data_IF_545136082250
#
_entry.id   IF_545136082250
#
_cell.length_a   1.000
_cell.length_b   1.000
_cell.length_c   1.000
_cell.angle_alpha   90.00
_cell.angle_beta   90.00
_cell.angle_gamma   90.00
#
_symmetry.space_group_name_H-M   'P 1'
#
loop_
_entity.id
_entity.type
_entity.pdbx_description
1 polymer ?
#
# COMPACT_ATOMS: atom_id res chain seq x y z
N UNK A 1 -3.32 28.01 11.09
CA UNK A 1 -3.40 26.56 10.79
C UNK A 1 -4.18 26.58 9.15
N UNK A 2 -5.56 27.03 9.16
CA UNK A 2 -6.16 27.56 8.44
C UNK A 2 -5.30 27.37 6.74
N UNK A 3 -4.20 28.23 6.60
CA UNK A 3 -3.59 28.42 5.57
C UNK A 3 -3.33 26.57 5.07
N UNK A 4 -2.34 25.96 5.91
CA UNK A 4 -1.55 24.98 5.66
C UNK A 4 -3.12 23.60 5.16
N UNK A 5 -4.15 24.10 5.91
CA UNK A 5 -5.31 23.36 5.99
C UNK A 5 -5.76 23.43 3.88
N UNK A 6 -5.76 24.64 3.89
CA UNK A 6 -6.06 24.72 2.42
C UNK A 6 -4.86 24.81 1.19
N UNK A 7 -3.58 24.68 2.14
CA UNK A 7 -2.40 24.13 1.07
C UNK A 7 -2.48 22.33 0.78
N UNK A 8 -2.83 21.67 1.45
CA UNK A 8 -3.17 20.41 1.55
C UNK A 8 -3.35 19.84 0.11
N UNK A 9 -5.00 19.96 -0.01
CA UNK A 9 -5.65 19.85 -1.47
C UNK A 9 -5.35 20.69 -2.47
N UNK A 10 -4.49 21.28 -2.28
CA UNK A 10 -3.59 22.86 -3.74
C UNK A 10 -2.38 21.26 -3.91
N UNK A 11 -1.91 21.12 -2.81
CA UNK A 11 -0.53 20.53 -3.04
C UNK A 11 -0.89 18.90 -3.59
N UNK A 12 -2.20 18.09 -4.15
CA UNK A 12 -2.27 16.88 -4.05
C UNK A 12 -3.03 16.58 -5.07
N UNK A 13 -3.72 17.80 -5.45
CA UNK A 13 -4.51 18.73 -7.13
C UNK A 13 -3.28 18.71 -8.27
N UNK A 14 -2.12 19.56 -7.26
CA UNK A 14 -0.56 19.53 -8.20
C UNK A 14 -0.10 18.23 -8.90
N UNK A 15 0.08 17.40 -7.37
CA UNK A 15 0.80 16.09 -7.22
C UNK A 15 -0.07 15.22 -8.57
N UNK A 16 -1.36 15.42 -8.71
CA UNK A 16 -2.29 14.25 -9.71
C UNK A 16 -1.68 15.19 -11.28
N UNK A 17 -1.68 16.58 -10.94
CA UNK A 17 -1.60 17.23 -12.42
C UNK A 17 -0.73 17.08 -12.87
N UNK A 18 0.62 16.91 -12.27
CA UNK A 18 1.98 16.70 -12.50
C UNK A 18 2.12 14.93 -13.17
N UNK A 19 1.77 13.87 -12.67
CA UNK A 19 1.23 12.31 -12.68
C UNK A 19 0.56 12.64 -14.39
N UNK A 20 -0.42 13.10 -14.44
CA UNK A 20 -1.44 13.31 -15.44
C UNK A 20 -0.91 13.88 -16.90
N UNK A 21 -0.10 15.25 -16.56
CA UNK A 21 1.03 16.00 -17.63
C UNK A 21 2.45 14.69 -18.15
N UNK A 22 2.36 14.00 -17.05
CA UNK A 22 3.91 12.91 -17.28
C UNK A 22 3.42 11.46 -18.14
N UNK A 23 2.11 11.80 -17.64
CA UNK A 23 1.45 10.34 -18.77
C UNK A 23 1.20 10.99 -20.13
N UNK A 24 0.31 11.96 -20.11
CA UNK A 24 -0.17 12.58 -21.37
C UNK A 24 1.24 13.08 -22.39
N UNK A 25 2.37 13.48 -21.96
CA UNK A 25 3.84 13.71 -22.37
C UNK A 25 3.89 12.22 -22.93
N UNK A 26 4.19 11.12 -22.30
CA UNK A 26 4.74 10.19 -22.10
C UNK A 26 3.69 9.64 -23.14
N UNK A 27 2.40 9.22 -23.43
CA UNK A 27 1.62 8.64 -24.30
C UNK A 27 1.81 9.18 -26.10
N UNK A 28 2.12 10.90 -25.95
CA UNK A 28 1.95 11.56 -26.69
C UNK A 28 3.54 11.19 -27.66
N UNK A 29 4.57 11.04 -26.60
CA UNK A 29 6.11 10.99 -27.50
C UNK A 29 6.15 9.45 -27.65
N UNK A 30 5.57 8.99 -27.24
CA UNK A 30 5.78 6.90 -27.60
C UNK A 30 5.57 7.03 -28.83
N UNK A 31 6.43 5.92 -29.19
CA UNK A 31 6.22 5.37 -30.64
C UNK A 31 5.60 4.24 -30.43
N UNK A 32 4.18 4.35 -31.63
CA UNK A 32 2.99 3.27 -31.82
C UNK A 32 4.10 2.68 -32.65
N UNK A 33 4.05 1.08 -32.19
CA UNK A 33 3.88 0.02 -32.75
C UNK A 33 2.60 -0.53 -33.40
N UNK A 34 3.21 -1.30 -34.80
CA UNK A 34 2.63 -2.05 -35.49
C UNK A 34 1.62 -3.25 -34.06
N UNK A 35 0.21 -3.03 -34.19
CA UNK A 35 -0.04 -4.47 -33.61
C UNK A 35 0.18 -5.46 -33.88
N UNK A 36 0.44 -6.36 -32.81
CA UNK A 36 0.92 -7.83 -33.57
C UNK A 36 0.30 -8.63 -32.03
N UNK A 37 -0.49 -9.86 -32.67
CA UNK A 37 -1.14 -10.38 -31.44
C UNK A 37 -0.66 -10.88 -30.47
N UNK A 38 0.81 -10.98 -30.55
CA UNK A 38 1.22 -11.23 -29.50
C UNK A 38 2.12 -10.71 -28.12
N UNK A 39 1.91 -9.05 -28.71
CA UNK A 39 2.27 -7.94 -27.96
C UNK A 39 1.16 -7.55 -26.61
N UNK A 40 0.06 -8.21 -26.92
CA UNK A 40 -1.25 -7.96 -25.64
C UNK A 40 -1.11 -9.55 -24.69
N UNK A 41 -0.57 -10.36 -25.26
CA UNK A 41 -0.55 -11.29 -24.74
C UNK A 41 0.66 -11.57 -23.30
N UNK A 42 0.48 -11.93 -22.39
CA UNK A 42 1.08 -11.95 -20.84
C UNK A 42 2.80 -12.93 -21.25
N UNK A 43 3.28 -12.19 -20.96
CA UNK A 43 5.09 -12.87 -21.22
C UNK A 43 4.75 -14.55 -20.71
N UNK A 44 4.69 -15.52 -21.22
CA UNK A 44 5.15 -16.90 -20.66
C UNK A 44 6.24 -17.44 -21.11
N UNK A 45 7.64 -17.03 -20.94
CA UNK A 45 8.63 -17.72 -21.87
C UNK A 45 8.38 -17.92 -22.90
N UNK A 46 7.66 -17.34 -24.00
CA UNK A 46 7.59 -17.48 -25.17
C UNK A 46 6.21 -18.56 -25.57
N UNK A 47 5.89 -19.12 -24.28
CA UNK A 47 4.93 -20.35 -24.32
C UNK A 47 3.80 -19.55 -24.52
N UNK A 48 2.54 -20.26 -25.29
CA UNK A 48 1.76 -20.03 -25.59
C UNK A 48 0.41 -20.56 -24.13
N UNK A 49 0.18 -19.86 -22.97
CA UNK A 49 0.05 -19.21 -21.99
C UNK A 49 -1.50 -19.17 -21.91
N UNK A 50 -2.64 -19.67 -21.52
CA UNK A 50 -4.04 -19.16 -21.37
C UNK A 50 -3.72 -17.90 -19.93
N UNK A 51 -4.41 -16.74 -20.22
CA UNK A 51 -4.31 -15.83 -18.82
C UNK A 51 -5.25 -16.32 -18.10
N UNK A 52 -4.74 -17.32 -17.15
CA UNK A 52 -5.59 -17.88 -15.96
C UNK A 52 -5.23 -16.70 -14.62
N UNK A 53 -6.23 -16.55 -13.51
CA UNK A 53 -5.77 -16.10 -12.40
C UNK A 53 -5.62 -16.91 -11.91
N UNK A 54 -4.20 -17.54 -11.29
CA UNK A 54 -3.33 -18.06 -10.40
C UNK A 54 -4.01 -18.01 -9.11
N UNK A 55 -4.24 -18.81 -7.62
CA UNK A 55 -4.27 -19.00 -6.58
C UNK A 55 -3.10 -18.89 -6.10
N UNK A 56 -2.38 -17.69 -5.92
CA UNK A 56 -0.99 -17.84 -4.92
C UNK A 56 -1.41 -18.26 -3.98
N UNK A 57 -0.56 -18.75 -3.02
CA UNK A 57 -0.45 -18.97 -1.40
C UNK A 57 0.28 -17.71 -1.16
N UNK A 58 -0.68 -16.37 -0.42
CA UNK A 58 -0.39 -15.52 -0.35
C UNK A 58 -0.48 -15.66 1.83
N UNK A 59 -0.43 -16.74 2.22
CA UNK A 59 -0.77 -17.23 3.47
C UNK A 59 0.26 -16.08 4.51
N UNK A 60 1.76 -16.40 4.36
CA UNK A 60 2.74 -15.70 4.61
C UNK A 60 2.04 -14.26 4.71
N UNK A 61 2.57 -13.85 3.30
CA UNK A 61 2.27 -12.27 3.16
C UNK A 61 1.14 -11.97 3.67
N UNK A 62 -0.20 -12.48 4.02
CA UNK A 62 -1.54 -11.76 4.78
C UNK A 62 -0.98 -11.67 6.30
N UNK A 63 -0.30 -12.61 6.66
CA UNK A 63 0.42 -12.78 8.00
C UNK A 63 0.86 -11.29 8.64
N UNK A 64 1.82 -11.06 7.59
CA UNK A 64 2.67 -9.74 7.75
C UNK A 64 2.23 -8.75 7.93
N UNK A 65 0.84 -8.11 6.46
CA UNK A 65 0.17 -7.45 6.22
C UNK A 65 -0.51 -7.43 7.75
N UNK A 66 -0.91 -8.23 8.58
CA UNK A 66 -1.68 -7.82 9.52
C UNK A 66 -0.84 -7.08 10.52
N UNK A 67 0.24 -7.92 10.99
CA UNK A 67 0.84 -7.43 11.87
C UNK A 67 1.53 -5.64 11.55
N UNK A 68 1.52 -5.46 10.31
CA UNK A 68 1.93 -3.88 9.46
C UNK A 68 0.75 -3.41 10.16
N UNK A 69 0.00 -3.58 9.80
CA UNK A 69 -1.69 -3.35 10.34
C UNK A 69 -1.44 -2.72 11.79
N UNK A 70 -1.06 -3.23 12.57
CA UNK A 70 -1.63 -3.46 14.46
C UNK A 70 -0.43 -2.53 14.30
N UNK A 71 0.66 -2.58 13.70
CA UNK A 71 1.86 -1.30 13.96
C UNK A 71 1.72 -0.12 13.78
N UNK A 72 1.04 0.24 12.16
CA UNK A 72 0.69 1.25 11.65
C UNK A 72 -0.52 2.37 12.54
N UNK A 73 -1.76 1.40 13.08
CA UNK A 73 -2.49 2.15 14.28
C UNK A 73 -2.07 2.23 15.16
N UNK A 74 -0.82 1.51 15.88
CA UNK A 74 -0.29 2.50 16.83
C UNK A 74 0.52 3.44 16.94
N UNK A 75 1.53 3.44 15.99
CA UNK A 75 2.04 4.52 15.02
C UNK A 75 1.15 5.87 15.31
N UNK A 76 -0.06 5.87 14.39
CA UNK A 76 -0.94 6.83 14.37
C UNK A 76 -1.33 7.12 15.59
N UNK A 77 -1.85 6.61 16.73
CA UNK A 77 -2.50 6.71 17.81
C UNK A 77 -1.17 7.15 18.46
N UNK A 78 0.28 6.85 18.45
CA UNK A 78 1.09 7.40 19.77
C UNK A 78 1.52 9.13 18.78
N UNK A 79 1.65 8.92 17.61
CA UNK A 79 1.85 10.42 16.85
C UNK A 79 1.04 11.51 16.96
N UNK A 80 -0.24 11.07 17.21
CA UNK A 80 -1.58 11.89 17.37
C UNK A 80 -1.50 12.32 19.47
N UNK A 81 -0.87 11.51 19.87
CA UNK A 81 -0.78 11.91 21.34
C UNK A 81 0.27 12.45 22.13
N UNK A 82 1.39 12.96 20.76
CA UNK A 82 2.49 13.42 20.87
C UNK A 82 2.25 14.72 22.38
N UNK A 83 1.29 15.21 22.30
CA UNK A 83 1.50 16.90 22.60
C UNK A 83 0.49 16.51 23.80
N UNK A 84 -0.21 15.59 24.33
CA UNK A 84 -1.18 14.94 25.39
C UNK A 84 -0.80 13.53 25.96
N UNK A 85 0.51 13.21 26.96
CA UNK A 85 0.38 11.81 26.83
C UNK A 85 -0.16 10.90 28.07
N UNK A 86 -1.52 11.17 27.76
CA UNK A 86 -2.75 10.25 28.15
C UNK A 86 -3.04 9.18 28.76
N UNK A 87 -4.04 8.42 29.16
CA UNK A 87 -4.16 6.56 29.59
C UNK A 87 -4.12 6.34 28.78
N UNK A 88 -5.04 6.89 27.47
CA UNK A 88 -5.64 6.18 26.02
C UNK A 88 -4.69 5.48 25.44
N UNK A 89 -3.61 6.74 25.01
CA UNK A 89 -2.58 6.15 24.31
C UNK A 89 -1.37 4.73 24.92
N UNK A 90 -1.74 4.65 26.11
CA UNK A 90 -0.67 3.60 27.02
C UNK A 90 -1.56 2.65 27.19
N UNK A 91 -2.66 2.73 27.45
CA UNK A 91 -3.86 1.43 27.00
C UNK A 91 -3.90 1.08 25.50
N UNK A 92 -3.73 2.08 24.57
CA UNK A 92 -3.32 1.39 23.55
C UNK A 92 -2.54 0.71 22.70
N UNK A 93 -1.13 0.97 23.55
CA UNK A 93 -0.19 0.38 23.32
C UNK A 93 -0.13 -0.82 24.37
N UNK A 94 -0.75 -1.65 25.37
CA UNK A 94 -1.01 -2.62 26.08
C UNK A 94 -1.61 -3.18 25.27
N UNK A 95 -2.96 -2.96 24.74
CA UNK A 95 -4.23 -3.29 23.47
C UNK A 95 -3.32 -4.45 22.15
N UNK A 96 -2.41 -3.45 21.61
CA UNK A 96 -1.30 -3.89 20.87
C UNK A 96 -0.53 -4.82 21.15
N UNK A 97 0.15 -4.77 22.33
CA UNK A 97 0.85 -5.12 23.10
C UNK A 97 0.44 -6.90 23.08
N UNK A 98 -0.70 -7.00 23.29
CA UNK A 98 -1.59 -8.52 23.85
C UNK A 98 -1.98 -8.76 22.11
N UNK A 99 -2.58 -8.19 21.46
CA UNK A 99 -2.75 -8.76 20.20
C UNK A 99 -1.55 -9.38 19.43
N UNK A 100 0.06 -8.94 19.51
CA UNK A 100 1.27 -9.43 18.98
C UNK A 100 1.31 -11.11 19.46
N UNK A 101 1.39 -10.63 21.17
CA UNK A 101 1.47 -12.10 21.87
C UNK A 101 0.55 -13.05 21.40
N UNK A 102 -0.82 -12.51 21.18
CA UNK A 102 -1.80 -13.81 20.78
C UNK A 102 -1.34 -14.18 19.51
N UNK A 103 -0.55 -12.84 18.47
CA UNK A 103 -0.42 -13.46 16.66
C UNK A 103 0.72 -14.10 16.47
N UNK A 104 1.53 -14.48 17.84
CA UNK A 104 3.31 -14.38 17.58
C UNK A 104 3.04 -16.22 17.26
N UNK A 105 1.92 -17.03 18.09
CA UNK A 105 2.36 -18.28 17.37
C UNK A 105 1.64 -18.64 16.67
N UNK A 106 0.62 -18.12 15.89
CA UNK A 106 0.27 -17.99 14.23
C UNK A 106 1.78 -17.94 13.51
N UNK A 107 3.05 -17.35 13.44
CA UNK A 107 4.46 -16.81 12.91
C UNK A 107 4.22 -18.32 12.77
N UNK A 108 4.72 -19.03 13.89
CA UNK A 108 5.65 -20.32 13.81
C UNK A 108 4.85 -21.66 13.53
N UNK A 109 3.64 -21.73 12.60
CA UNK A 109 3.58 -23.17 11.95
C UNK A 109 3.74 -22.65 10.72
N UNK A 110 5.13 -23.28 10.33
CA UNK A 110 5.61 -23.97 8.99
C UNK A 110 5.73 -25.60 9.33
#
# INVERSE_FOLDING_TARGET
>A
MDNVLLMAPVIFALAIGVAVIIYWIGGNISVKGKQEPGKETMYACGEEFPARKLQVNVQRFFIYAVYFLIFDVLAFILATSLLDTGIFPAMYAVIVLLAILILLPLRRWD
#
